data_IF_481932607989
#
_entry.id   IF_481932607989
#
_cell.length_a   1.000
_cell.length_b   1.000
_cell.length_c   1.000
_cell.angle_alpha   90.00
_cell.angle_beta   90.00
_cell.angle_gamma   90.00
#
_symmetry.space_group_name_H-M   'P 1'
#
loop_
_entity.id
_entity.type
_entity.pdbx_description
1 polymer ?
#
# COMPACT_ATOMS: atom_id res chain seq x y z
N UNK A 1 -21.51 -30.34 -14.64
CA UNK A 1 -20.85 -29.64 -15.22
C UNK A 1 -20.87 -27.81 -14.38
N UNK A 2 -22.17 -27.72 -14.72
CA UNK A 2 -23.08 -26.71 -14.36
C UNK A 2 -22.79 -26.24 -12.90
N UNK A 3 -23.05 -27.29 -12.13
CA UNK A 3 -23.51 -27.21 -10.95
C UNK A 3 -21.59 -27.21 -10.36
N UNK A 4 -20.54 -27.92 -10.65
CA UNK A 4 -19.36 -27.49 -10.69
C UNK A 4 -18.78 -26.47 -10.92
N UNK A 5 -19.34 -25.61 -11.97
CA UNK A 5 -18.69 -24.36 -12.54
C UNK A 5 -19.28 -23.49 -11.45
N UNK A 6 -20.85 -23.56 -10.83
CA UNK A 6 -20.73 -22.60 -9.81
C UNK A 6 -20.45 -22.57 -8.82
N UNK A 7 -20.45 -24.24 -7.70
CA UNK A 7 -19.36 -23.88 -6.87
C UNK A 7 -18.01 -23.69 -6.79
N UNK A 8 -16.94 -23.95 -8.14
CA UNK A 8 -15.86 -23.08 -8.11
C UNK A 8 -15.94 -21.71 -8.49
N UNK A 9 -16.63 -21.03 -9.15
CA UNK A 9 -17.12 -19.63 -9.10
C UNK A 9 -17.20 -18.95 -7.53
N UNK A 10 -17.93 -19.35 -6.87
CA UNK A 10 -18.21 -19.45 -5.45
C UNK A 10 -17.19 -19.19 -4.60
N UNK A 11 -16.81 -20.71 -4.44
CA UNK A 11 -14.86 -20.76 -4.09
C UNK A 11 -14.06 -19.60 -4.46
N UNK A 12 -14.20 -19.94 -5.84
CA UNK A 12 -13.01 -18.41 -6.58
C UNK A 12 -12.90 -17.09 -6.41
N UNK A 13 -14.58 -16.55 -6.00
CA UNK A 13 -14.82 -15.48 -5.87
C UNK A 13 -14.70 -15.42 -4.22
N UNK A 14 -14.61 -16.04 -3.16
CA UNK A 14 -14.62 -16.05 -1.92
C UNK A 14 -12.80 -15.88 -1.66
N UNK A 15 -12.13 -16.68 -2.84
CA UNK A 15 -10.75 -16.65 -2.09
C UNK A 15 -10.06 -15.41 -2.92
N UNK A 16 -10.80 -14.65 -4.14
CA UNK A 16 -10.55 -13.22 -4.28
C UNK A 16 -10.38 -12.00 -3.42
N UNK A 17 -11.82 -12.65 -3.12
CA UNK A 17 -12.05 -11.06 -1.94
C UNK A 17 -11.43 -11.37 -0.61
N UNK A 18 -10.76 -12.82 -0.39
CA UNK A 18 -9.97 -12.95 0.57
C UNK A 18 -8.57 -12.48 0.30
N UNK A 19 -8.09 -12.08 -0.95
CA UNK A 19 -6.68 -11.31 -1.38
C UNK A 19 -7.13 -9.88 -1.02
N UNK A 20 -8.63 -9.47 -1.94
CA UNK A 20 -9.01 -7.92 -2.12
C UNK A 20 -8.78 -7.51 -0.17
N UNK A 21 -9.28 -8.33 0.61
CA UNK A 21 -9.50 -7.95 1.75
C UNK A 21 -8.18 -7.62 2.89
N UNK A 22 -7.21 -8.81 2.28
CA UNK A 22 -5.53 -8.46 2.54
C UNK A 22 -5.50 -7.18 1.96
N UNK A 23 -5.45 -6.99 0.72
CA UNK A 23 -4.83 -5.38 0.38
C UNK A 23 -5.18 -4.61 1.25
N UNK A 24 -6.52 -4.16 1.45
CA UNK A 24 -7.14 -3.35 2.08
C UNK A 24 -6.73 -3.06 3.12
N UNK A 25 -6.70 -4.19 4.27
CA UNK A 25 -5.84 -4.38 5.76
C UNK A 25 -4.41 -3.76 5.70
N UNK A 26 -3.79 -4.05 4.57
CA UNK A 26 -2.36 -3.41 4.05
C UNK A 26 -2.56 -1.84 4.48
N UNK A 27 -3.60 -1.47 3.75
CA UNK A 27 -3.87 0.02 3.32
C UNK A 27 -4.44 0.55 4.78
N UNK A 28 -4.74 -0.12 5.21
CA UNK A 28 -5.76 0.01 7.02
C UNK A 28 -5.09 0.99 7.78
N UNK A 29 -3.96 1.20 7.65
CA UNK A 29 -2.98 1.51 8.76
C UNK A 29 -2.42 2.87 8.25
N UNK A 30 -2.41 3.87 9.47
CA UNK A 30 -1.76 5.35 9.35
C UNK A 30 -0.62 5.39 8.92
N UNK A 31 0.34 3.90 9.41
CA UNK A 31 1.66 4.32 9.31
C UNK A 31 2.47 3.68 8.28
N UNK A 32 1.47 2.68 7.59
CA UNK A 32 1.49 1.90 6.09
C UNK A 32 1.68 2.69 5.14
N UNK A 33 0.49 3.50 5.52
CA UNK A 33 -0.10 4.82 4.45
C UNK A 33 1.23 5.84 4.21
N UNK A 34 1.74 6.18 5.45
CA UNK A 34 2.63 7.48 5.22
C UNK A 34 3.47 6.41 4.55
N UNK A 35 4.21 5.43 5.03
CA UNK A 35 5.19 4.79 4.03
C UNK A 35 5.05 4.56 2.50
N UNK A 36 3.91 4.60 2.64
CA UNK A 36 3.79 3.72 1.01
C UNK A 36 3.67 5.78 0.12
N UNK A 37 3.37 6.86 0.97
CA UNK A 37 3.43 8.04 0.46
C UNK A 37 4.69 8.51 0.20
N UNK A 38 5.63 7.95 1.27
CA UNK A 38 7.00 8.51 0.88
C UNK A 38 8.15 7.52 0.03
N UNK A 39 7.50 6.06 -0.15
CA UNK A 39 7.97 5.46 -1.35
C UNK A 39 7.34 5.90 -2.77
N UNK A 40 6.28 6.28 -2.63
CA UNK A 40 5.96 6.63 -4.09
C UNK A 40 6.59 7.68 -4.36
N UNK A 41 7.58 9.00 -4.09
CA UNK A 41 8.29 10.06 -4.18
C UNK A 41 9.46 9.13 -4.46
N UNK A 42 9.93 7.80 -3.99
CA UNK A 42 11.23 7.25 -4.78
C UNK A 42 11.47 6.07 -3.72
N UNK A 43 12.67 5.02 -3.84
CA UNK A 43 13.14 4.08 -3.25
C UNK A 43 13.57 4.64 -2.03
N UNK A 44 13.41 4.44 -1.24
CA UNK A 44 14.05 4.92 0.56
C UNK A 44 14.70 3.52 1.43
N UNK A 45 15.61 4.10 2.17
CA UNK A 45 16.07 2.74 3.47
C UNK A 45 15.00 3.21 4.30
N UNK A 46 15.16 2.48 5.22
CA UNK A 46 14.64 2.14 6.55
C UNK A 46 15.09 3.33 7.11
N UNK A 47 16.27 3.67 7.13
CA UNK A 47 17.13 4.71 7.80
C UNK A 47 16.44 5.82 7.69
N UNK A 48 16.16 6.30 6.79
CA UNK A 48 15.26 7.29 5.49
C UNK A 48 13.67 7.48 6.71
N UNK A 49 12.79 6.41 6.06
CA UNK A 49 11.62 6.25 6.29
C UNK A 49 11.98 6.48 7.79
N UNK A 50 12.40 5.95 8.82
CA UNK A 50 12.64 5.93 10.34
C UNK A 50 12.51 7.95 10.54
N UNK A 51 13.47 8.79 9.93
CA UNK A 51 13.45 9.94 9.99
C UNK A 51 13.01 10.73 9.76
N UNK A 52 12.01 10.24 8.46
CA UNK A 52 10.99 11.25 7.93
C UNK A 52 9.64 11.05 9.17
N UNK A 53 9.40 9.87 9.57
CA UNK A 53 8.35 9.66 10.41
C UNK A 53 8.57 9.58 11.78
N UNK A 54 9.87 9.94 12.04
CA UNK A 54 10.15 9.94 13.46
C UNK A 54 9.57 8.88 14.56
N UNK A 55 9.57 7.79 13.65
CA UNK A 55 9.15 6.40 14.14
C UNK A 55 10.39 5.23 14.88
N UNK A 56 9.88 4.82 15.59
CA UNK A 56 11.29 3.27 15.80
C UNK A 56 11.36 2.59 14.56
N UNK A 57 13.17 1.93 14.30
CA UNK A 57 13.38 1.43 13.26
C UNK A 57 12.35 0.04 13.14
N UNK A 58 12.41 -0.29 14.64
CA UNK A 58 11.66 -1.77 14.47
C UNK A 58 9.87 -2.03 14.33
N UNK A 59 9.68 -0.27 14.60
CA UNK A 59 8.21 -0.24 14.18
C UNK A 59 8.10 -0.12 12.65
N UNK A 60 9.32 0.80 11.50
CA UNK A 60 9.12 1.04 10.46
C UNK A 60 9.30 -0.60 9.85
N UNK A 61 10.82 -1.35 10.11
CA UNK A 61 10.67 -2.50 9.84
C UNK A 61 9.41 -3.86 9.79
N UNK A 62 8.63 -3.92 10.53
CA UNK A 62 7.21 -4.49 11.31
C UNK A 62 6.28 -4.00 9.81
N UNK A 63 5.94 -2.98 9.64
CA UNK A 63 5.31 -2.58 8.71
C UNK A 63 5.73 -2.52 7.34
N UNK A 64 7.16 -2.63 6.55
CA UNK A 64 7.48 -2.89 5.92
C UNK A 64 7.69 -4.21 5.09
N UNK A 65 7.98 -5.25 6.24
CA UNK A 65 7.77 -6.29 6.16
C UNK A 65 6.02 -7.07 5.93
N UNK A 66 5.23 -6.72 6.53
CA UNK A 66 3.59 -6.35 6.14
C UNK A 66 3.63 -5.98 5.20
N UNK A 67 4.34 -4.97 4.40
CA UNK A 67 3.75 -4.49 3.01
C UNK A 67 4.63 -5.23 1.94
N UNK A 68 5.63 -5.75 2.01
CA UNK A 68 6.16 -6.73 1.36
C UNK A 68 5.89 -8.53 1.47
N UNK A 69 5.39 -8.45 2.39
CA UNK A 69 4.30 -9.80 2.43
C UNK A 69 3.36 -9.68 1.23
N UNK A 70 2.58 -8.74 1.26
CA UNK A 70 1.56 -8.25 0.40
C UNK A 70 1.81 -7.41 -0.71
N UNK A 71 3.15 -7.97 -1.01
CA UNK A 71 3.10 -7.33 -2.38
C UNK A 71 3.70 -5.90 -3.01
N UNK A 72 3.17 -5.20 -1.87
CA UNK A 72 2.73 -3.95 -2.49
C UNK A 72 4.54 -3.17 -2.92
N UNK A 73 5.36 -3.73 -1.62
CA UNK A 73 6.77 -3.64 -1.73
C UNK A 73 7.63 -4.19 -1.73
N UNK A 74 8.89 -4.14 -2.48
CA UNK A 74 9.79 -4.84 -2.62
C UNK A 74 11.58 -3.97 -1.95
N UNK A 75 11.99 -5.19 -1.76
CA UNK A 75 13.45 -4.63 -1.07
C UNK A 75 14.26 -5.10 -1.77
N UNK A 76 16.02 -4.82 -2.23
CA UNK A 76 16.48 -4.77 -2.59
C UNK A 76 18.15 -4.50 -1.86
N UNK A 77 19.23 -5.63 -1.70
CA UNK A 77 20.14 -5.38 -0.90
C UNK A 77 21.12 -3.75 -1.49
N UNK A 78 21.85 -3.41 -0.26
CA UNK A 78 22.58 -1.63 -1.11
C UNK A 78 23.21 -1.74 0.08
N UNK A 79 24.37 -2.54 -0.08
CA UNK A 79 25.36 -2.63 0.33
C UNK A 79 25.29 -3.54 1.84
N UNK A 80 25.13 -2.83 3.26
CA UNK A 80 24.65 -3.22 4.61
C UNK A 80 23.23 -2.97 4.67
N UNK A 81 22.69 -1.97 4.18
CA UNK A 81 21.11 -1.97 4.63
C UNK A 81 20.20 -2.31 3.17
N UNK A 82 19.12 -2.26 3.03
CA UNK A 82 17.99 -2.53 2.03
C UNK A 82 17.50 -1.49 1.67
N UNK A 83 17.34 -1.47 0.36
CA UNK A 83 16.79 -0.30 -0.54
C UNK A 83 14.80 -0.20 -1.27
N UNK A 84 14.04 0.38 -0.07
CA UNK A 84 12.65 -0.33 -0.69
C UNK A 84 12.03 0.03 -1.40
N UNK A 85 11.05 -0.18 -2.40
CA UNK A 85 10.60 0.43 -3.36
C UNK A 85 9.27 0.06 -3.65
N UNK A 86 8.32 0.58 -4.02
CA UNK A 86 6.89 0.29 -4.48
C UNK A 86 7.05 -0.85 -5.96
N UNK A 87 6.48 -2.02 -6.07
CA UNK A 87 6.23 -2.63 -6.60
C UNK A 87 5.59 -2.38 -7.67
N UNK A 88 4.53 -1.92 -7.71
CA UNK A 88 3.40 -1.36 -8.96
C UNK A 88 2.98 -0.13 -8.46
N UNK A 89 4.17 0.86 -8.83
CA UNK A 89 3.76 2.53 -8.27
C UNK A 89 2.39 3.18 -8.97
N UNK A 90 2.64 2.87 -10.40
CA UNK A 90 1.26 3.39 -11.25
C UNK A 90 -0.23 2.92 -9.88
N UNK A 91 -0.21 1.68 -10.35
CA UNK A 91 -1.53 1.12 -9.98
C UNK A 91 -2.15 1.67 -8.29
N UNK A 92 -1.01 1.38 -7.46
CA UNK A 92 -1.07 2.28 -6.22
C UNK A 92 -1.57 3.40 -5.93
N UNK A 93 -0.72 3.86 -7.11
CA UNK A 93 -1.14 5.62 -6.50
C UNK A 93 -2.58 5.88 -7.38
N UNK A 94 -2.98 5.06 -8.12
CA UNK A 94 -4.22 4.87 -9.36
C UNK A 94 -5.52 4.59 -7.87
N UNK A 95 -5.12 3.80 -6.94
CA UNK A 95 -5.65 3.20 -6.02
C UNK A 95 -6.06 4.41 -4.77
N UNK A 96 -5.42 5.17 -4.60
CA UNK A 96 -5.09 5.96 -3.19
C UNK A 96 -5.45 7.38 -4.02
N UNK A 97 -5.55 7.54 -5.31
CA UNK A 97 -6.67 8.78 -5.77
C UNK A 97 -7.56 8.46 -5.98
N UNK A 98 -8.28 6.67 -6.25
CA UNK A 98 -9.49 6.52 -5.64
C UNK A 98 -10.31 6.71 -4.46
N UNK A 99 -9.49 6.30 -3.50
CA UNK A 99 -9.57 6.56 -1.73
C UNK A 99 -9.80 7.71 -1.64
N UNK A 100 -8.98 8.58 -1.83
CA UNK A 100 -9.36 9.91 -1.69
C UNK A 100 -10.75 10.53 -2.35
N UNK A 101 -11.02 10.28 -3.58
CA UNK A 101 -11.80 10.54 -4.19
C UNK A 101 -13.59 10.22 -2.99
N UNK A 102 -13.29 8.72 -2.72
CA UNK A 102 -14.64 7.91 -1.88
C UNK A 102 -14.42 9.15 -0.44
N UNK A 103 -13.08 9.19 -0.26
CA UNK A 103 -13.32 9.70 0.84
C UNK A 103 -14.23 11.77 1.15
N UNK A 104 -13.60 12.07 -0.18
CA UNK A 104 -14.25 13.38 -0.37
C UNK A 104 -15.79 13.08 -0.52
N UNK A 105 -16.42 12.40 -1.48
CA UNK A 105 -17.52 11.83 -1.52
C UNK A 105 -18.23 11.56 -0.24
N UNK A 106 -17.63 11.06 1.28
CA UNK A 106 -18.07 11.11 2.16
C UNK A 106 -17.46 11.89 3.22
N UNK A 107 -17.58 12.70 2.92
CA UNK A 107 -17.24 13.89 3.67
C UNK A 107 -16.03 14.15 4.13
N UNK A 108 -14.96 13.23 3.92
CA UNK A 108 -13.92 13.53 4.46
C UNK A 108 -12.68 14.11 3.24
N UNK A 109 -11.59 15.14 4.01
CA UNK A 109 -10.68 15.43 2.71
C UNK A 109 -9.32 14.99 3.59
N UNK A 110 -8.95 14.53 2.73
CA UNK A 110 -7.46 13.72 2.90
C UNK A 110 -6.57 13.40 1.94
N UNK A 111 -5.39 13.78 1.61
CA UNK A 111 -4.66 13.45 0.80
C UNK A 111 -3.58 12.26 0.90
N UNK A 112 -4.22 11.89 0.04
CA UNK A 112 -3.06 10.18 0.05
C UNK A 112 -2.22 10.25 -1.28
N UNK A 113 -2.60 10.73 -2.23
CA UNK A 113 -1.29 10.76 -3.26
C UNK A 113 -1.19 12.03 -3.07
N UNK A 114 0.51 12.04 -2.89
CA UNK A 114 1.35 13.17 -3.09
C UNK A 114 1.32 14.06 -4.39
N UNK A 115 1.29 13.18 -5.31
CA UNK A 115 1.55 13.82 -6.62
C UNK A 115 0.22 14.61 -7.06
N UNK A 116 -0.80 14.49 -6.24
CA UNK A 116 -2.00 15.50 -6.22
C UNK A 116 -2.07 16.68 -5.49
N UNK A 117 -1.27 16.80 -4.45
CA UNK A 117 -0.86 17.97 -3.36
C UNK A 117 -1.38 19.55 -4.28
N UNK A 118 -2.50 19.65 -3.80
CA UNK A 118 -3.56 20.70 -4.43
C UNK A 118 -3.44 21.62 -5.28
N UNK A 119 -2.89 20.78 -6.43
CA UNK A 119 -3.35 20.94 -8.08
C UNK A 119 -4.12 20.21 -8.15
N UNK A 120 -4.55 18.87 -7.62
CA UNK A 120 -6.00 18.17 -8.16
C UNK A 120 -7.02 19.11 -8.38
N UNK A 121 -7.90 19.27 -9.42
CA UNK A 121 -8.57 20.25 -9.47
C UNK A 121 -9.97 18.83 -9.72
#
# INVERSE_FOLDING_TARGET
MTINLVKNAAVDEVAALTAAAGLFRALGDPTRLAILRHLSLGPHRVVELTAHLGLAQSTVSAHLACLRGCGLVRSQPQGRSSLFSLTARSELLAQLAAAEDLLTATGEQVLLCPLYDGTRQ
#
